data_IF_466395889818
#
_entry.id   IF_466395889818
#
_cell.length_a   1.000
_cell.length_b   1.000
_cell.length_c   1.000
_cell.angle_alpha   90.00
_cell.angle_beta   90.00
_cell.angle_gamma   90.00
#
_symmetry.space_group_name_H-M   'P 1'
#
loop_
_entity.id
_entity.type
_entity.pdbx_description
1 polymer ?
#
# COMPACT_ATOMS: atom_id res chain seq x y z
N UNK A 1 -8.62 3.28 1.31
CA UNK A 1 -8.78 2.77 -0.43
C UNK A 1 -9.20 1.32 -0.66
N UNK A 2 -8.90 0.70 -0.08
CA UNK A 2 -9.44 -1.12 0.29
C UNK A 2 -11.14 -0.83 -0.27
N UNK A 3 -11.59 -0.34 1.21
CA UNK A 3 -12.96 -0.17 0.63
C UNK A 3 -13.67 0.06 -0.65
N UNK A 4 -12.92 1.41 -0.91
CA UNK A 4 -13.35 1.66 -2.43
C UNK A 4 -12.85 1.32 -4.05
N UNK A 5 -11.79 0.27 -3.84
CA UNK A 5 -11.38 -0.54 -4.63
C UNK A 5 -12.05 -2.40 -4.62
N UNK A 6 -13.15 -2.38 -3.03
CA UNK A 6 -13.58 -3.63 -3.56
C UNK A 6 -14.69 -3.58 -4.05
N UNK A 7 -15.55 -2.17 -4.13
CA UNK A 7 -16.75 -2.00 -4.84
C UNK A 7 -16.67 -1.11 -6.03
N UNK A 8 -15.43 -0.57 -6.45
CA UNK A 8 -15.16 -0.65 -7.98
C UNK A 8 -14.21 -0.65 -9.14
N UNK A 9 -13.90 -1.90 -8.35
CA UNK A 9 -13.33 -3.57 -8.99
C UNK A 9 -14.27 -4.89 -9.26
N UNK A 10 -14.57 -5.10 -10.34
CA UNK A 10 -15.23 -6.53 -10.50
C UNK A 10 -13.81 -7.10 -11.26
N UNK A 11 -13.67 -8.68 -11.03
CA UNK A 11 -12.93 -9.15 -11.80
C UNK A 11 -13.17 -9.88 -13.14
N UNK A 12 -12.23 -9.62 -13.91
CA UNK A 12 -12.30 -9.83 -15.26
C UNK A 12 -12.83 -11.46 -15.35
N UNK A 13 -13.32 -11.64 -16.43
CA UNK A 13 -14.19 -13.15 -16.81
C UNK A 13 -15.04 -13.73 -16.05
N UNK A 14 -15.56 -12.96 -15.53
CA UNK A 14 -16.40 -13.10 -14.40
C UNK A 14 -16.34 -14.10 -12.89
N UNK A 15 -14.31 -14.57 -12.76
CA UNK A 15 -13.94 -14.93 -12.09
C UNK A 15 -14.21 -15.02 -10.38
N UNK A 16 -14.13 -15.87 -10.06
CA UNK A 16 -14.31 -15.44 -8.60
C UNK A 16 -13.32 -14.97 -7.66
N UNK A 17 -13.47 -14.66 -6.86
CA UNK A 17 -12.42 -14.42 -5.95
C UNK A 17 -12.30 -15.97 -4.86
N UNK A 18 -10.56 -16.37 -4.79
CA UNK A 18 -10.63 -17.13 -3.75
C UNK A 18 -10.97 -16.70 -2.64
N UNK A 19 -10.94 -17.67 -1.61
CA UNK A 19 -10.78 -17.39 -0.39
C UNK A 19 -10.07 -18.09 0.36
N UNK A 20 -9.50 -17.46 1.82
CA UNK A 20 -8.00 -17.24 2.19
C UNK A 20 -7.58 -18.81 2.56
N UNK A 21 -8.01 -19.90 2.63
CA UNK A 21 -8.28 -21.23 2.74
C UNK A 21 -7.82 -21.65 1.72
N UNK A 22 -8.55 -21.80 0.40
CA UNK A 22 -8.55 -22.03 -1.42
C UNK A 22 -6.75 -21.42 -1.51
N UNK A 23 -6.99 -20.16 -1.19
CA UNK A 23 -5.40 -19.26 -1.21
C UNK A 23 -4.19 -19.93 -0.85
N UNK A 24 -4.46 -19.95 0.28
CA UNK A 24 -3.15 -21.00 0.65
C UNK A 24 -3.00 -22.42 0.06
N UNK A 25 -4.04 -23.08 -0.12
CA UNK A 25 -3.85 -24.99 -0.91
C UNK A 25 -3.30 -24.86 -2.20
N UNK A 26 -3.98 -23.60 -2.84
CA UNK A 26 -3.23 -23.58 -4.23
C UNK A 26 -1.79 -23.07 -4.04
N UNK A 27 -1.41 -22.39 -3.35
CA UNK A 27 -0.27 -21.67 -3.54
C UNK A 27 0.95 -22.96 -3.16
N UNK A 28 0.01 -23.67 -1.96
CA UNK A 28 0.97 -25.20 -1.68
C UNK A 28 0.90 -26.28 -2.61
N UNK A 29 -0.13 -26.46 -3.90
CA UNK A 29 -0.04 -26.93 -4.86
C UNK A 29 0.96 -26.71 -5.75
N UNK A 30 0.53 -25.32 -5.95
CA UNK A 30 1.61 -24.80 -6.92
C UNK A 30 3.07 -24.72 -6.38
N UNK A 31 3.83 -25.32 -5.62
CA UNK A 31 5.28 -25.41 -4.44
C UNK A 31 5.12 -26.94 -5.58
N UNK A 32 5.91 -27.28 -6.14
CA UNK A 32 6.71 -28.84 -6.49
C UNK A 32 7.57 -28.96 -5.44
N UNK A 33 7.93 -30.20 -5.18
CA UNK A 33 9.13 -30.77 -4.70
C UNK A 33 10.58 -30.13 -5.02
N UNK A 34 10.77 -29.74 -6.49
CA UNK A 34 11.97 -28.82 -6.36
C UNK A 34 12.13 -27.62 -5.71
N UNK A 35 11.05 -26.76 -6.10
CA UNK A 35 10.92 -25.23 -5.84
C UNK A 35 10.80 -25.60 -4.44
N UNK A 36 10.35 -26.05 -3.19
CA UNK A 36 10.63 -25.99 -2.12
C UNK A 36 11.68 -26.66 -1.60
N UNK A 37 12.42 -27.57 -2.18
CA UNK A 37 13.74 -28.33 -1.71
C UNK A 37 14.99 -26.70 -1.77
N UNK A 38 14.76 -26.01 -2.73
CA UNK A 38 15.63 -24.77 -3.33
C UNK A 38 15.49 -23.61 -2.45
N UNK A 39 14.32 -23.61 -2.07
CA UNK A 39 13.86 -22.59 -0.84
C UNK A 39 14.56 -23.07 0.65
N UNK A 40 14.60 -24.28 1.13
CA UNK A 40 14.96 -24.64 1.70
C UNK A 40 13.01 -24.88 2.88
N UNK A 41 12.20 -24.65 2.18
CA UNK A 41 11.06 -24.60 2.55
C UNK A 41 10.43 -26.18 2.81
N UNK A 42 10.51 -26.24 4.06
CA UNK A 42 9.77 -28.00 3.93
C UNK A 42 8.37 -28.34 3.78
N UNK A 43 7.67 -28.94 3.57
CA UNK A 43 6.85 -29.81 3.01
C UNK A 43 5.34 -29.64 4.14
N UNK A 44 6.08 -29.44 5.17
CA UNK A 44 5.25 -29.62 6.72
C UNK A 44 4.28 -28.46 6.10
N UNK A 45 3.10 -29.11 6.27
CA UNK A 45 1.79 -27.78 6.08
C UNK A 45 2.14 -26.25 7.13
N UNK A 46 2.08 -27.00 8.14
CA UNK A 46 2.05 -25.77 9.56
C UNK A 46 3.37 -24.81 9.15
N UNK A 47 4.97 -25.34 8.43
CA UNK A 47 5.74 -24.60 8.16
C UNK A 47 5.27 -23.54 7.22
N UNK A 48 4.56 -23.63 5.95
CA UNK A 48 4.46 -23.19 5.04
C UNK A 48 3.00 -22.23 5.19
N UNK A 49 2.08 -22.77 5.45
CA UNK A 49 1.09 -21.92 6.65
C UNK A 49 1.83 -20.70 7.06
N UNK A 50 2.58 -20.59 8.12
CA UNK A 50 3.19 -19.54 8.45
C UNK A 50 4.01 -18.45 7.63
N UNK A 51 4.89 -18.94 6.82
CA UNK A 51 5.18 -18.31 5.70
C UNK A 51 4.19 -17.30 4.38
N UNK A 52 2.95 -18.24 4.30
CA UNK A 52 2.29 -17.90 2.71
C UNK A 52 1.77 -16.70 3.08
N UNK A 53 1.55 -15.82 4.13
CA UNK A 53 1.04 -14.11 4.21
C UNK A 53 2.06 -13.73 3.78
N UNK A 54 3.79 -14.18 4.14
CA UNK A 54 4.29 -12.82 3.78
C UNK A 54 4.99 -13.52 2.07
N UNK A 55 4.96 -13.95 1.95
CA UNK A 55 4.45 -14.54 -0.16
C UNK A 55 3.50 -13.73 -0.49
N UNK A 56 2.64 -13.47 -0.29
CA UNK A 56 1.20 -13.06 -0.79
C UNK A 56 1.57 -11.49 -0.46
N UNK A 57 1.38 -11.11 0.83
CA UNK A 57 2.15 -9.74 0.98
C UNK A 57 3.20 -9.14 0.05
N UNK A 58 4.09 -9.84 -0.49
CA UNK A 58 5.41 -9.42 -1.58
C UNK A 58 4.68 -9.79 -2.67
N UNK A 59 4.03 -10.89 -3.41
CA UNK A 59 3.44 -10.08 -4.77
C UNK A 59 2.52 -9.50 -4.55
N UNK A 60 1.68 -8.87 -3.92
CA UNK A 60 0.49 -7.87 -3.54
C UNK A 60 1.35 -7.04 -3.72
N UNK A 61 2.52 -6.60 -3.15
CA UNK A 61 3.31 -5.32 -3.26
C UNK A 61 3.68 -4.96 -4.43
N UNK A 62 4.41 -6.18 -5.16
CA UNK A 62 5.12 -5.98 -6.74
C UNK A 62 3.87 -5.94 -7.79
N UNK A 63 2.61 -5.96 -7.68
CA UNK A 63 1.50 -6.23 -8.43
C UNK A 63 1.03 -4.92 -8.42
N UNK A 64 0.92 -4.09 -7.19
CA UNK A 64 0.54 -2.71 -6.73
C UNK A 64 1.33 -1.83 -7.45
N UNK A 65 2.75 -2.04 -7.48
CA UNK A 65 3.76 -1.55 -8.01
C UNK A 65 4.06 -1.29 -8.92
N UNK A 66 3.66 -2.67 -9.88
CA UNK A 66 4.23 -3.02 -11.29
C UNK A 66 4.84 -3.24 -11.92
N UNK A 67 5.75 -3.70 -10.76
CA UNK A 67 7.19 -4.58 -10.43
C UNK A 67 6.97 -5.94 -10.92
N UNK A 68 7.68 -6.23 -12.17
CA UNK A 68 8.24 -7.46 -12.55
C UNK A 68 9.42 -8.14 -11.78
N UNK A 69 9.52 -9.10 -11.84
CA UNK A 69 10.45 -10.81 -11.51
C UNK A 69 12.17 -9.99 -12.31
N UNK A 70 11.35 -9.60 -13.07
CA UNK A 70 13.16 -8.98 -14.29
C UNK A 70 13.22 -7.63 -13.83
N UNK A 71 12.03 -6.71 -13.37
CA UNK A 71 13.01 -5.66 -12.87
C UNK A 71 13.63 -5.37 -11.05
N UNK A 72 13.15 -6.74 -10.49
CA UNK A 72 14.19 -6.90 -9.26
C UNK A 72 15.22 -7.50 -9.46
N UNK A 73 15.78 -8.01 -10.97
CA UNK A 73 16.90 -8.55 -11.04
C UNK A 73 17.80 -7.97 -11.59
N UNK A 74 17.37 -6.67 -12.50
CA UNK A 74 17.78 -5.90 -13.20
C UNK A 74 18.66 -4.26 -11.59
N UNK A 75 17.96 -4.59 -10.59
CA UNK A 75 18.23 -4.04 -9.06
C UNK A 75 19.25 -3.98 -8.60
N UNK A 76 20.41 -3.72 -8.51
CA UNK A 76 21.54 -4.24 -7.91
C UNK A 76 21.68 -4.72 -5.89
N UNK A 77 20.29 -4.08 -6.29
CA UNK A 77 20.17 -4.50 -4.32
C UNK A 77 19.92 -6.41 -4.22
N UNK A 78 19.24 -6.69 -5.58
CA UNK A 78 18.65 -8.15 -5.66
C UNK A 78 19.79 -9.32 -6.43
N UNK A 79 21.04 -8.94 -6.70
CA UNK A 79 21.78 -9.57 -7.90
C UNK A 79 22.54 -11.01 -7.23
N UNK A 80 22.21 -10.78 -5.65
CA UNK A 80 22.73 -12.63 -5.42
C UNK A 80 21.56 -13.26 -4.70
N UNK A 81 20.15 -12.68 -5.29
CA UNK A 81 19.04 -13.56 -5.16
C UNK A 81 18.25 -14.15 -6.30
N UNK A 82 18.81 -13.92 -7.60
CA UNK A 82 18.90 -14.76 -8.72
C UNK A 82 17.75 -15.96 -8.45
N UNK A 83 18.24 -16.75 -8.13
CA UNK A 83 17.62 -18.23 -7.76
C UNK A 83 16.57 -18.16 -7.07
N UNK A 84 16.46 -17.41 -6.03
CA UNK A 84 15.29 -17.10 -5.09
C UNK A 84 13.78 -16.63 -6.16
N UNK A 85 14.13 -15.53 -6.83
CA UNK A 85 13.20 -14.94 -7.82
C UNK A 85 12.68 -15.52 -8.63
N UNK A 86 13.87 -16.43 -9.03
CA UNK A 86 13.08 -17.90 -9.82
C UNK A 86 12.26 -18.43 -9.36
N UNK A 87 12.60 -19.32 -8.28
CA UNK A 87 11.67 -19.91 -7.51
C UNK A 87 10.18 -19.41 -7.60
N UNK A 88 10.45 -17.85 -6.60
CA UNK A 88 9.26 -17.23 -6.43
C UNK A 88 8.11 -16.75 -7.56
N UNK A 89 8.64 -16.42 -9.01
CA UNK A 89 8.24 -16.32 -10.01
C UNK A 89 7.09 -17.62 -10.43
N UNK A 90 8.47 -18.69 -10.54
CA UNK A 90 7.35 -20.37 -10.92
C UNK A 90 6.54 -20.39 -10.04
N UNK A 91 6.78 -19.94 -8.95
CA UNK A 91 5.62 -20.30 -7.73
C UNK A 91 4.14 -19.65 -8.47
N UNK A 92 4.64 -18.28 -8.47
CA UNK A 92 3.37 -17.22 -8.62
C UNK A 92 2.43 -18.07 -10.22
N UNK A 93 3.91 -18.20 -11.28
CA UNK A 93 2.87 -18.68 -12.49
C UNK A 93 2.27 -19.79 -12.07
N UNK A 94 3.13 -20.78 -11.50
CA UNK A 94 1.74 -22.18 -10.90
C UNK A 94 0.58 -21.91 -10.13
N UNK A 95 1.20 -21.16 -9.38
CA UNK A 95 -0.56 -20.60 -8.36
C UNK A 95 -1.34 -20.03 -9.14
N UNK A 96 -0.88 -18.41 -10.43
CA UNK A 96 -1.87 -17.93 -11.25
C UNK A 96 -2.52 -19.19 -12.35
N UNK A 97 -1.72 -20.65 -12.83
CA UNK A 97 -2.84 -21.63 -13.70
C UNK A 97 -3.67 -22.18 -12.80
N UNK A 98 -3.29 -22.32 -11.39
CA UNK A 98 -4.51 -23.27 -10.73
C UNK A 98 -5.53 -22.40 -10.39
N UNK A 99 -5.02 -21.28 -10.22
CA UNK A 99 -6.58 -20.50 -10.10
C UNK A 99 -7.30 -20.16 -11.22
N UNK A 100 -6.46 -20.24 -12.56
CA UNK A 100 -7.40 -20.06 -13.87
C UNK A 100 -8.24 -21.26 -14.29
N UNK A 101 -7.59 -22.76 -13.77
CA UNK A 101 -7.95 -24.16 -13.95
C UNK A 101 -9.47 -24.01 -13.20
N UNK A 102 -9.46 -23.06 -12.16
CA UNK A 102 -10.74 -23.44 -11.40
C UNK A 102 -11.61 -22.06 -11.19
N UNK A 103 -11.52 -21.46 -12.93
CA UNK A 103 -12.45 -20.10 -12.88
C UNK A 103 -12.32 -18.92 -11.62
N UNK A 104 -11.14 -18.98 -10.57
CA UNK A 104 -10.96 -18.33 -9.93
C UNK A 104 -9.79 -17.23 -10.00
N UNK A 105 -10.15 -15.95 -9.22
CA UNK A 105 -8.82 -15.12 -9.17
C UNK A 105 -8.45 -14.33 -7.46
N UNK A 106 -7.14 -14.15 -7.64
CA UNK A 106 -6.26 -12.94 -6.22
C UNK A 106 -6.61 -11.83 -6.12
N UNK A 107 -6.33 -11.34 -5.36
CA UNK A 107 -6.22 -9.91 -5.11
C UNK A 107 -4.73 -9.61 -5.96
N UNK A 108 -3.58 -9.99 -6.03
CA UNK A 108 -2.14 -10.35 -6.40
C UNK A 108 -2.21 -9.90 -7.92
N UNK A 109 -3.44 -10.63 -8.92
CA UNK A 109 -3.22 -10.36 -9.84
C UNK A 109 -4.76 -9.20 -10.62
N UNK A 110 -5.28 -8.50 -9.67
CA UNK A 110 -5.77 -7.79 -10.03
C UNK A 110 -5.54 -6.56 -10.63
N UNK A 111 -4.11 -6.31 -10.62
CA UNK A 111 -3.62 -4.98 -11.20
C UNK A 111 -3.54 -5.10 -12.52
N UNK A 112 -3.70 -6.15 -12.92
CA UNK A 112 -3.09 -6.60 -14.42
C UNK A 112 -4.05 -7.13 -15.20
N UNK A 113 -5.40 -7.39 -14.13
CA UNK A 113 -6.65 -8.25 -14.85
C UNK A 113 -8.42 -7.89 -14.13
N UNK A 114 -8.80 -6.71 -14.16
CA UNK A 114 -9.60 -6.38 -13.53
C UNK A 114 -10.69 -6.04 -14.55
N UNK A 115 -12.18 -5.43 -14.24
CA UNK A 115 -12.93 -4.32 -15.01
C UNK A 115 -13.52 -3.43 -13.91
N UNK A 116 -13.91 -2.29 -14.52
CA UNK A 116 -13.95 -1.18 -13.34
C UNK A 116 -16.04 -1.47 -13.15
N UNK A 117 -16.28 -1.73 -12.03
CA UNK A 117 -17.42 -1.41 -11.96
C UNK A 117 -18.18 0.00 -11.71
N UNK A 118 -18.51 -0.03 -13.57
CA UNK A 118 -19.48 1.80 -13.91
C UNK A 118 -20.50 2.14 -13.37
N UNK A 119 -21.62 1.24 -13.10
CA UNK A 119 -22.66 1.27 -12.06
C UNK A 119 -22.54 0.87 -10.90
N UNK A 120 -21.70 1.15 -10.07
CA UNK A 120 -20.82 1.70 -8.93
C UNK A 120 -20.69 2.99 -8.61
N UNK A 121 -19.72 3.42 -9.80
CA UNK A 121 -19.32 4.74 -9.89
C UNK A 121 -20.11 5.83 -10.00
N UNK A 122 -21.40 5.65 -11.13
CA UNK A 122 -22.33 6.56 -12.01
C UNK A 122 -23.07 6.64 -10.65
N UNK A 123 -23.42 6.06 -9.76
CA UNK A 123 -24.18 6.20 -8.51
C UNK A 123 -24.10 7.33 -7.80
N UNK A 124 -22.69 8.10 -8.62
CA UNK A 124 -22.67 9.40 -7.34
C UNK A 124 -22.10 10.23 -8.42
N UNK A 125 -22.14 11.37 -8.33
CA UNK A 125 -22.39 12.85 -8.67
C UNK A 125 -21.08 13.41 -9.16
N UNK A 126 -20.25 12.77 -7.75
CA UNK A 126 -18.53 13.37 -7.66
C UNK A 126 -18.13 11.85 -6.71
N UNK A 127 -16.74 11.90 -6.62
CA UNK A 127 -16.06 10.71 -5.63
C UNK A 127 -15.23 11.71 -5.07
N UNK A 128 -15.14 11.79 -3.83
CA UNK A 128 -14.19 12.70 -2.84
C UNK A 128 -13.23 11.57 -1.89
N UNK A 129 -11.91 11.96 -1.98
CA UNK A 129 -10.81 11.17 -1.43
C UNK A 129 -10.02 12.22 -1.10
N UNK A 130 -9.87 11.59 0.66
CA UNK A 130 -8.97 12.02 1.58
C UNK A 130 -7.81 11.65 1.56
N UNK A 131 -6.69 11.90 0.82
CA UNK A 131 -5.69 11.29 0.64
C UNK A 131 -4.83 11.36 1.80
N UNK A 132 -4.27 10.32 2.82
CA UNK A 132 -3.44 10.16 3.87
C UNK A 132 -2.21 8.98 3.02
N UNK A 133 -0.74 9.57 3.18
CA UNK A 133 0.23 8.46 2.83
C UNK A 133 0.24 8.66 1.42
N UNK A 134 0.05 7.56 1.12
CA UNK A 134 0.58 7.00 -0.42
C UNK A 134 0.04 6.01 -1.10
N UNK A 135 -0.19 6.57 -2.56
CA UNK A 135 -1.18 5.91 -3.19
C UNK A 135 0.41 4.60 -3.72
N UNK A 136 -0.04 3.27 -4.24
CA UNK A 136 0.66 2.79 -5.08
C UNK A 136 0.41 3.09 -6.41
N UNK A 137 1.06 2.19 -7.50
CA UNK A 137 1.11 3.05 -8.71
C UNK A 137 -0.87 2.11 -9.20
N UNK A 138 -1.14 1.13 -8.78
CA UNK A 138 -2.51 0.76 -9.24
C UNK A 138 -3.40 1.07 -8.38
N UNK A 139 -3.25 1.72 -7.31
CA UNK A 139 -4.75 2.88 -6.86
C UNK A 139 -4.52 4.12 -7.52
N UNK A 140 -3.99 4.52 -8.11
CA UNK A 140 -3.27 5.67 -8.93
C UNK A 140 -3.93 5.58 -10.40
N UNK A 141 -3.52 4.32 -10.79
CA UNK A 141 -4.76 3.67 -12.34
C UNK A 141 -5.71 3.73 -12.01
N UNK A 142 -6.27 3.00 -11.01
CA UNK A 142 -7.92 2.90 -10.80
C UNK A 142 -8.32 4.01 -10.57
N UNK A 143 -8.13 5.33 -10.02
CA UNK A 143 -8.42 6.49 -9.48
C UNK A 143 -8.83 7.58 -10.65
N UNK A 144 -7.24 6.99 -12.12
CA UNK A 144 -7.35 8.06 -13.05
C UNK A 144 -8.26 7.66 -13.74
N UNK A 145 -8.75 5.77 -14.10
CA UNK A 145 -9.85 5.31 -15.05
C UNK A 145 -11.37 5.30 -13.97
N UNK A 146 -11.09 5.69 -12.54
CA UNK A 146 -12.82 5.74 -12.36
C UNK A 146 -12.94 7.11 -12.49
N UNK A 147 -12.08 8.57 -12.45
CA UNK A 147 -12.38 9.75 -13.04
C UNK A 147 -12.75 9.93 -14.30
N UNK A 148 -12.81 8.90 -15.77
CA UNK A 148 -13.07 8.75 -16.84
C UNK A 148 -14.47 8.23 -16.77
N UNK A 149 -15.23 7.96 -15.55
CA UNK A 149 -16.26 7.55 -15.62
C UNK A 149 -17.09 8.50 -14.63
N UNK A 150 -16.28 9.14 -13.54
CA UNK A 150 -17.42 10.09 -12.52
C UNK A 150 -16.39 10.76 -11.96
N UNK A 151 -16.37 12.27 -11.80
CA UNK A 151 -15.42 13.29 -11.43
C UNK A 151 -15.02 12.58 -10.27
N UNK A 152 -13.40 12.14 -9.94
CA UNK A 152 -12.69 12.09 -8.98
C UNK A 152 -12.00 13.28 -8.32
N UNK A 153 -12.77 13.85 -7.00
CA UNK A 153 -11.27 15.00 -6.24
C UNK A 153 -10.67 14.21 -5.61
N UNK A 154 -9.19 14.93 -5.88
CA UNK A 154 -8.38 14.47 -4.34
C UNK A 154 -7.96 15.39 -3.73
N UNK A 155 -8.00 15.22 -2.00
CA UNK A 155 -7.81 16.43 -1.25
C UNK A 155 -6.33 15.92 -0.47
N UNK A 156 -5.66 16.17 -0.87
CA UNK A 156 -4.02 16.32 -0.59
C UNK A 156 -3.25 17.08 0.31
N UNK A 157 -2.33 16.80 1.31
CA UNK A 157 -1.43 17.67 1.70
C UNK A 157 -0.12 17.58 1.16
N UNK A 158 0.67 18.42 0.60
CA UNK A 158 1.64 18.25 -0.08
C UNK A 158 2.97 18.93 1.15
N UNK A 159 4.12 18.78 0.94
CA UNK A 159 4.69 18.51 1.85
C UNK A 159 6.51 18.26 1.05
N UNK A 160 7.77 18.76 1.55
CA UNK A 160 9.01 18.28 1.44
C UNK A 160 9.27 16.54 1.34
N UNK A 161 8.21 15.84 2.18
CA UNK A 161 8.44 14.55 3.03
C UNK A 161 7.58 13.57 1.86
N UNK A 162 6.94 14.38 0.73
CA UNK A 162 6.04 13.19 -0.07
C UNK A 162 6.42 13.57 -1.49
N UNK A 163 7.21 14.13 -1.80
CA UNK A 163 7.36 14.26 -3.03
C UNK A 163 7.75 13.27 -4.17
N UNK A 164 7.84 12.19 -4.05
CA UNK A 164 7.43 11.27 -4.66
C UNK A 164 6.22 11.01 -5.28
N UNK A 165 5.25 11.04 -4.17
CA UNK A 165 3.66 11.36 -4.48
C UNK A 165 3.06 12.31 -6.02
N UNK A 166 4.13 13.75 -4.91
CA UNK A 166 3.85 14.66 -5.76
C UNK A 166 4.24 14.28 -7.54
N UNK A 167 5.25 13.70 -7.52
CA UNK A 167 5.80 13.64 -8.58
C UNK A 167 5.06 12.78 -9.75
N UNK A 168 4.76 11.55 -9.28
CA UNK A 168 3.39 10.41 -9.73
C UNK A 168 2.01 11.06 -9.84
N UNK A 169 1.84 12.38 -9.47
CA UNK A 169 0.97 13.27 -9.97
C UNK A 169 1.30 13.96 -11.28
N UNK A 170 2.36 14.76 -11.38
CA UNK A 170 2.78 15.54 -12.38
C UNK A 170 3.06 14.50 -13.49
N UNK A 171 3.72 13.25 -13.28
CA UNK A 171 3.92 12.34 -14.32
C UNK A 171 2.21 12.48 -15.08
N UNK A 172 1.01 12.37 -14.02
CA UNK A 172 -0.45 12.39 -14.91
C UNK A 172 -1.03 13.37 -15.44
N UNK A 173 0.39 14.62 -14.97
CA UNK A 173 -0.25 15.99 -15.88
C UNK A 173 -0.77 17.05 -14.72
N UNK A 174 -0.52 17.01 -13.64
CA UNK A 174 -1.07 17.77 -12.45
C UNK A 174 0.04 17.64 -11.78
N UNK A 175 1.06 19.06 -11.92
CA UNK A 175 1.93 19.72 -10.56
C UNK A 175 1.62 20.37 -9.41
N UNK A 176 1.66 19.91 -8.69
CA UNK A 176 0.89 19.99 -6.93
C UNK A 176 2.30 21.31 -6.12
N UNK A 177 1.81 22.12 -6.12
CA UNK A 177 2.21 23.53 -5.24
C UNK A 177 2.53 22.83 -4.15
N UNK A 178 4.07 22.16 -3.81
CA UNK A 178 4.55 22.25 -2.25
C UNK A 178 4.28 23.27 -0.99
N UNK A 179 3.86 22.46 0.08
CA UNK A 179 3.76 22.27 1.58
C UNK A 179 2.25 23.66 1.34
N UNK A 180 1.66 22.99 0.73
CA UNK A 180 0.30 23.30 0.66
C UNK A 180 -1.36 22.21 0.47
N UNK A 181 -1.93 22.59 1.41
CA UNK A 181 -3.42 21.75 1.61
C UNK A 181 -4.28 21.73 0.14
N UNK A 182 -4.02 21.19 -0.57
CA UNK A 182 -4.60 21.16 -2.18
C UNK A 182 -5.48 20.37 -2.55
N UNK A 183 -6.73 20.61 -3.36
CA UNK A 183 -7.69 20.04 -3.97
C UNK A 183 -7.59 20.19 -5.53
N UNK A 184 -7.78 18.99 -5.78
CA UNK A 184 -7.39 18.80 -7.48
C UNK A 184 -8.53 17.59 -8.25
N UNK A 185 -9.47 17.75 -9.87
CA UNK A 185 -9.63 16.96 -10.21
C UNK A 185 -8.77 16.26 -11.11
N UNK A 186 -8.60 14.86 -10.59
CA UNK A 186 -7.98 13.96 -11.07
C UNK A 186 -7.86 14.06 -12.93
N UNK A 187 -9.30 13.54 -12.88
CA UNK A 187 -9.92 13.64 -14.21
C UNK A 187 -9.97 14.78 -15.65
N UNK A 188 -10.27 15.95 -14.95
CA UNK A 188 -9.77 17.25 -15.75
C UNK A 188 -8.17 17.92 -15.52
N UNK A 189 -7.44 17.24 -14.48
CA UNK A 189 -6.53 17.27 -14.61
C UNK A 189 -6.18 18.98 -13.96
N UNK A 190 -6.55 19.11 -12.86
CA UNK A 190 -6.72 20.96 -12.81
C UNK A 190 -6.50 20.86 -11.28
N UNK A 191 -6.25 22.08 -10.54
CA UNK A 191 -6.38 21.89 -9.16
C UNK A 191 -7.44 23.29 -9.03
N UNK A 192 -8.31 22.86 -7.97
CA UNK A 192 -9.77 23.53 -7.68
C UNK A 192 -9.29 23.91 -6.43
N UNK A 193 -8.32 24.03 -5.52
CA UNK A 193 -7.95 24.72 -4.17
C UNK A 193 -6.53 24.57 -4.04
N UNK A 194 -5.50 25.55 -3.84
CA UNK A 194 -4.63 25.31 -2.72
C UNK A 194 -4.54 26.43 -1.88
N UNK A 195 -4.16 25.73 -0.57
CA UNK A 195 -3.73 26.85 0.58
C UNK A 195 -2.80 26.63 0.99
N UNK A 196 -1.70 27.61 1.16
CA UNK A 196 -0.45 27.42 2.44
C UNK A 196 -0.54 26.79 3.61
N UNK A 197 0.11 25.11 3.93
CA UNK A 197 0.03 24.79 4.92
C UNK A 197 1.09 25.33 6.22
N UNK A 198 0.63 26.55 6.11
CA UNK A 198 1.20 27.37 7.44
C UNK A 198 0.76 26.67 9.04
N UNK A 199 1.65 25.39 9.59
CA UNK A 199 1.27 25.14 10.71
C UNK A 199 2.64 25.83 11.77
N UNK A 200 2.84 26.25 12.45
CA UNK A 200 3.81 26.51 12.95
C UNK A 200 4.26 25.46 14.00
N UNK A 201 5.07 24.90 13.87
CA UNK A 201 5.51 23.36 14.85
C UNK A 201 6.42 24.15 16.12
N UNK A 202 5.77 24.16 17.13
CA UNK A 202 6.82 24.47 18.51
C UNK A 202 7.09 23.09 18.80
N UNK A 203 8.41 22.85 18.42
CA UNK A 203 9.34 21.73 18.90
C UNK A 203 10.10 21.71 19.55
N UNK A 204 10.38 21.02 20.40
CA UNK A 204 11.80 21.23 20.91
C UNK A 204 12.68 19.74 20.48
N UNK A 205 13.89 19.63 20.47
CA UNK A 205 14.56 18.46 20.57
C UNK A 205 15.46 18.63 21.76
N UNK A 206 15.64 17.00 22.02
CA UNK A 206 16.26 16.73 23.35
C UNK A 206 17.04 15.52 23.16
N UNK A 207 18.35 15.51 23.47
CA UNK A 207 18.89 14.21 23.37
C UNK A 207 19.89 13.95 24.81
N UNK A 208 19.71 12.37 24.99
CA UNK A 208 19.99 11.83 26.15
C UNK A 208 20.60 10.67 25.90
N UNK A 209 21.23 10.04 26.90
CA UNK A 209 22.49 8.94 26.65
C UNK A 209 21.84 7.67 26.91
N UNK A 210 20.88 7.56 28.15
CA UNK A 210 19.92 6.64 28.15
C UNK A 210 18.98 6.07 28.00
N UNK A 211 18.26 4.90 27.13
CA UNK A 211 17.23 4.90 27.08
C UNK A 211 15.88 5.36 27.86
N UNK A 212 16.42 5.08 29.50
CA UNK A 212 15.78 5.17 30.76
C UNK A 212 15.46 6.41 30.57
N UNK A 213 16.20 7.44 30.49
CA UNK A 213 16.42 8.80 30.12
C UNK A 213 14.85 9.42 29.62
N UNK A 214 14.81 8.46 28.33
CA UNK A 214 13.82 9.45 27.80
C UNK A 214 12.23 9.08 27.97
N UNK A 215 12.28 7.81 28.58
CA UNK A 215 10.92 7.55 29.38
C UNK A 215 10.71 8.86 30.24
N UNK A 216 11.47 9.32 31.20
CA UNK A 216 11.56 10.65 32.53
C UNK A 216 11.12 11.59 31.99
N UNK A 217 12.08 12.37 30.15
CA UNK A 217 11.84 13.29 29.95
C UNK A 217 10.51 13.10 29.24
N UNK A 218 9.89 12.44 28.55
CA UNK A 218 8.31 12.06 28.00
C UNK A 218 7.42 12.32 28.89
N UNK A 219 7.44 11.45 30.32
CA UNK A 219 6.72 11.94 31.29
C UNK A 219 6.52 12.94 31.77
N UNK A 220 7.80 13.71 32.38
CA UNK A 220 7.75 15.27 32.06
C UNK A 220 7.53 16.37 31.20
N UNK A 221 7.57 15.73 30.20
CA UNK A 221 6.52 16.31 28.99
C UNK A 221 5.14 16.16 28.93
N UNK A 222 4.83 15.39 29.46
CA UNK A 222 3.56 15.19 29.09
C UNK A 222 2.68 15.83 30.74
N UNK A 223 3.33 15.39 31.83
CA UNK A 223 2.97 16.43 32.92
C UNK A 223 2.91 17.64 32.82
N UNK A 224 4.44 18.46 32.19
CA UNK A 224 4.24 19.94 31.87
C UNK A 224 2.98 20.36 30.60
N UNK A 225 2.71 19.61 29.80
CA UNK A 225 1.24 19.69 29.04
C UNK A 225 0.02 19.39 29.66
N UNK A 226 -0.05 18.84 30.86
CA UNK A 226 -1.61 18.88 31.60
C UNK A 226 -1.35 19.88 32.25
N UNK A 227 -0.44 20.43 33.26
CA UNK A 227 -0.73 21.44 33.92
C UNK A 227 -0.60 22.61 33.35
N UNK A 228 -0.09 23.10 31.88
CA UNK A 228 -0.66 23.94 31.27
C UNK A 228 -2.22 24.03 30.68
N UNK A 229 -2.37 22.80 31.30
CA UNK A 229 -4.07 22.75 30.75
C UNK A 229 -4.64 21.88 29.46
N UNK A 230 -3.86 21.02 29.07
CA UNK A 230 -4.04 20.44 28.13
C UNK A 230 -4.03 19.06 28.36
N UNK A 231 -6.06 19.01 28.06
CA UNK A 231 -6.87 17.69 28.31
C UNK A 231 -5.47 16.50 27.59
N UNK A 232 -5.80 15.56 28.64
CA UNK A 232 -4.57 13.97 28.62
C UNK A 232 -5.13 13.36 26.80
N UNK A 233 -6.37 13.80 26.53
CA UNK A 233 -6.59 13.13 25.15
C UNK A 233 -6.28 13.38 24.22
N UNK A 234 -5.84 14.84 24.06
CA UNK A 234 -5.25 15.29 23.17
C UNK A 234 -3.54 15.59 23.33
N UNK A 235 -2.90 14.45 24.50
CA UNK A 235 -1.25 14.04 24.37
C UNK A 235 -1.37 12.83 23.87
N UNK A 236 -0.58 12.57 22.78
CA UNK A 236 -0.40 11.55 22.08
C UNK A 236 1.54 11.49 22.11
N UNK A 237 1.97 10.41 22.66
CA UNK A 237 3.39 9.87 22.99
C UNK A 237 3.61 8.88 21.71
N UNK A 238 4.34 9.41 21.08
CA UNK A 238 4.62 8.10 19.62
C UNK A 238 5.91 7.43 20.27
N UNK A 239 6.07 6.31 19.68
CA UNK A 239 7.32 5.47 20.08
C UNK A 239 7.77 4.50 18.62
N UNK A 240 8.78 4.24 18.34
CA UNK A 240 9.30 3.76 17.21
C UNK A 240 9.14 1.94 17.55
N UNK A 241 8.99 1.79 18.86
CA UNK A 241 8.62 0.07 19.47
C UNK A 241 7.78 0.40 20.19
N UNK A 242 6.83 -0.72 20.51
CA UNK A 242 5.99 -0.55 21.35
C UNK A 242 6.15 -1.23 22.41
N UNK A 243 7.39 -2.22 22.20
CA UNK A 243 8.16 -2.85 23.57
C UNK A 243 8.95 -1.97 24.31
N UNK A 244 9.17 -0.65 23.75
CA UNK A 244 10.22 -0.12 24.31
C UNK A 244 9.58 -0.06 26.10
N UNK A 245 10.83 -0.62 26.63
CA UNK A 245 10.49 -0.18 28.44
C UNK A 245 12.00 0.52 28.69
#
# INVERSE_FOLDING_TARGET
MDEFESRAVLPAEEAFFVDPLQRIMLLREAASSELLGALKIRKELAHFFGRSDALFKFYEELSAEGVSFDDLRQADAYAEFDTHLDILEALLQGYHSLLKKHGMTDKVFLPTSYRLNKGFLQNYTKIEIFLEGYLSRYELTLLAEAATVTPVILHYQTSRFNQKMQQRFEELGIALPNDSEVSFDLGAKRILKAVPATRPVNAAVIASKERIEQVSLALEAIEKMVREGIAPEHIALVLPDELFK
#
